data_IF_296111979594
#
_entry.id   IF_296111979594
#
_cell.length_a   1.000
_cell.length_b   1.000
_cell.length_c   1.000
_cell.angle_alpha   90.00
_cell.angle_beta   90.00
_cell.angle_gamma   90.00
#
_symmetry.space_group_name_H-M   'P 1'
#
loop_
_entity.id
_entity.type
_entity.pdbx_description
1 polymer ?
#
# COMPACT_ATOMS: atom_id res chain seq x y z
N UNK A 1 -14.88 2.92 5.43
CA UNK A 1 -14.58 4.05 3.80
C UNK A 1 -15.01 3.40 2.91
N UNK A 2 -15.91 3.79 2.25
CA UNK A 2 -16.22 3.24 0.86
C UNK A 2 -14.91 3.22 -0.32
N UNK A 3 -14.42 1.79 -0.71
CA UNK A 3 -13.75 1.93 -1.98
C UNK A 3 -14.55 2.41 -3.53
N UNK A 4 -13.84 3.57 -4.32
CA UNK A 4 -13.94 3.56 -5.49
C UNK A 4 -13.45 2.18 -6.05
N UNK A 5 -14.58 1.76 -6.78
CA UNK A 5 -14.94 0.34 -7.34
C UNK A 5 -13.87 0.99 -9.05
N UNK A 6 -14.17 2.07 -9.33
CA UNK A 6 -13.67 2.48 -10.75
C UNK A 6 -11.91 3.14 -10.08
N UNK A 7 -11.22 3.02 -9.72
CA UNK A 7 -9.69 2.88 -9.52
C UNK A 7 -9.51 1.09 -10.08
N UNK A 8 -10.36 -0.22 -9.71
CA UNK A 8 -9.92 -1.36 -9.94
C UNK A 8 -9.69 -1.45 -11.49
N UNK A 9 -10.05 -0.64 -12.48
CA UNK A 9 -10.34 -0.42 -13.85
C UNK A 9 -8.40 -0.82 -14.32
N UNK A 10 -7.83 0.05 -13.45
CA UNK A 10 -6.36 0.18 -13.30
C UNK A 10 -5.62 -0.37 -12.70
N UNK A 11 -6.13 -2.51 -11.81
CA UNK A 11 -5.37 -2.62 -10.68
C UNK A 11 -3.86 -3.39 -11.67
N UNK A 12 -3.82 -3.15 -13.14
CA UNK A 12 -2.62 -3.41 -13.42
C UNK A 12 -1.35 -2.22 -13.59
N UNK A 13 -1.85 -1.06 -12.27
CA UNK A 13 -1.56 0.40 -12.17
C UNK A 13 -1.28 1.02 -10.78
N UNK A 14 -1.75 0.15 -10.01
CA UNK A 14 -1.97 0.63 -9.00
C UNK A 14 -1.94 -0.48 -8.00
N UNK A 15 -1.20 -0.02 -6.64
CA UNK A 15 -0.69 -1.02 -5.35
C UNK A 15 -0.93 -0.07 -4.56
N UNK A 16 -2.15 -0.45 -2.91
CA UNK A 16 -2.25 -0.20 -2.23
C UNK A 16 -0.94 -0.26 -0.59
N UNK A 17 -0.91 0.56 -0.51
CA UNK A 17 0.18 0.60 0.27
C UNK A 17 -0.20 0.81 1.94
N UNK A 18 -0.20 0.05 2.93
CA UNK A 18 -0.10 0.30 4.69
C UNK A 18 0.22 0.83 5.49
N UNK A 19 0.72 1.51 6.00
CA UNK A 19 2.14 1.68 7.22
C UNK A 19 1.37 0.55 8.46
N UNK A 20 2.30 0.69 9.21
CA UNK A 20 1.85 -0.67 10.65
C UNK A 20 1.80 0.61 11.96
N UNK A 21 2.46 1.52 11.45
CA UNK A 21 3.05 2.49 12.57
C UNK A 21 1.83 4.18 11.87
N UNK A 22 0.92 4.19 11.27
CA UNK A 22 0.57 4.76 10.69
C UNK A 22 -0.90 5.67 11.42
N UNK A 23 -0.52 6.94 11.96
CA UNK A 23 -1.87 7.65 12.61
C UNK A 23 -2.59 8.36 11.83
N UNK A 24 -2.70 8.23 10.87
CA UNK A 24 -4.09 8.73 10.21
C UNK A 24 -4.71 7.93 9.29
N UNK A 25 -4.37 6.91 9.45
CA UNK A 25 -5.11 5.71 8.89
C UNK A 25 -4.87 4.24 9.71
N UNK A 26 -5.92 3.95 10.20
CA UNK A 26 -6.01 3.04 11.28
C UNK A 26 -5.24 1.58 10.20
N UNK A 27 -4.54 0.61 10.89
CA UNK A 27 -3.99 -0.59 10.22
C UNK A 27 -5.27 -1.69 9.72
N UNK A 28 -6.54 -1.59 10.76
CA UNK A 28 -8.02 -2.54 10.00
C UNK A 28 -8.11 -2.48 8.62
N UNK A 29 -8.16 -0.74 8.26
CA UNK A 29 -8.27 -0.72 7.07
C UNK A 29 -7.80 -1.30 5.74
N UNK A 30 -6.34 -1.29 6.06
CA UNK A 30 -5.31 -2.21 5.35
C UNK A 30 -5.43 -3.72 5.39
N UNK A 31 -5.86 -4.56 6.79
CA UNK A 31 -6.35 -5.71 6.48
C UNK A 31 -7.95 -6.27 5.94
N UNK A 32 -8.56 -4.98 6.29
CA UNK A 32 -9.92 -5.14 5.45
C UNK A 32 -9.71 -5.13 3.90
N UNK A 33 -9.22 -3.97 3.57
CA UNK A 33 -8.87 -4.07 1.78
C UNK A 33 -7.73 -5.27 1.32
N UNK A 34 -7.11 -5.67 2.16
CA UNK A 34 -6.10 -7.01 1.76
C UNK A 34 -7.19 -8.21 1.48
N UNK A 35 -7.87 -8.26 2.71
CA UNK A 35 -9.16 -9.08 2.32
C UNK A 35 -10.09 -9.28 1.51
N UNK A 36 -10.04 -7.90 0.91
CA UNK A 36 -10.69 -7.80 -0.41
C UNK A 36 -10.48 -7.51 -1.77
N UNK A 37 -9.22 -7.62 -1.67
CA UNK A 37 -8.83 -7.11 -2.91
C UNK A 37 -7.42 -8.04 -3.50
N UNK A 38 -7.31 -8.90 -2.32
CA UNK A 38 -5.73 -9.72 -2.54
C UNK A 38 -4.33 -9.45 -2.12
N UNK A 39 -3.65 -10.07 -1.66
CA UNK A 39 -1.63 -9.82 -1.43
C UNK A 39 -1.21 -9.05 -2.93
N UNK A 40 -1.94 -9.18 -4.20
CA UNK A 40 -1.35 -9.00 -5.18
C UNK A 40 -1.49 -7.43 -5.01
N UNK A 41 -2.63 -7.02 -4.67
CA UNK A 41 -3.21 -5.21 -4.78
C UNK A 41 -2.78 -4.74 -3.55
N UNK A 42 -2.61 -4.95 -2.28
CA UNK A 42 -2.54 -4.11 -1.07
C UNK A 42 -1.22 -5.34 -0.26
N UNK A 43 -0.54 -4.17 -0.18
CA UNK A 43 0.54 -4.95 0.59
C UNK A 43 0.34 -3.71 2.21
N UNK A 44 0.85 -4.63 3.29
CA UNK A 44 0.75 -4.53 4.57
C UNK A 44 2.47 -4.07 4.75
N UNK A 45 2.86 -2.64 5.10
CA UNK A 45 4.12 -2.63 5.49
C UNK A 45 4.89 -3.82 6.11
N UNK A 46 6.16 -4.23 6.02
CA UNK A 46 7.47 -5.36 6.34
C UNK A 46 8.23 -4.34 7.11
N UNK A 47 8.42 -3.32 6.85
CA UNK A 47 9.72 -2.33 6.73
C UNK A 47 10.11 -1.46 8.03
N UNK A 48 8.84 -1.09 8.88
CA UNK A 48 8.71 -0.35 9.74
C UNK A 48 8.69 0.76 9.27
N UNK A 49 7.99 1.25 8.13
CA UNK A 49 8.19 2.56 7.73
C UNK A 49 6.97 3.49 8.52
N UNK A 50 8.15 5.19 8.76
CA UNK A 50 7.04 6.03 9.91
C UNK A 50 5.78 6.48 8.45
N UNK A 51 4.55 7.19 9.46
CA UNK A 51 3.59 7.40 8.18
C UNK A 51 3.85 8.20 7.09
N UNK A 52 5.02 8.83 6.86
CA UNK A 52 5.97 9.64 6.03
C UNK A 52 6.68 9.14 5.10
N UNK A 53 5.82 7.74 4.83
CA UNK A 53 6.89 6.69 4.64
C UNK A 53 7.42 7.01 3.00
N UNK A 54 6.66 8.25 2.30
CA UNK A 54 7.04 8.74 1.10
C UNK A 54 8.56 9.50 0.99
N UNK A 55 8.47 10.41 2.37
CA UNK A 55 9.23 11.32 2.63
C UNK A 55 10.32 10.79 3.33
N UNK A 56 10.32 10.29 4.46
CA UNK A 56 11.09 9.75 5.45
C UNK A 56 12.14 8.61 4.84
N UNK A 57 11.15 7.53 3.98
CA UNK A 57 11.38 6.43 3.90
C UNK A 57 11.27 5.64 2.33
N UNK A 58 11.06 7.01 1.51
CA UNK A 58 12.06 7.15 0.28
C UNK A 58 12.41 6.23 -0.37
N UNK A 59 13.99 6.10 0.52
CA UNK A 59 14.42 4.71 -0.66
C UNK A 59 13.84 3.53 -0.76
N UNK A 60 12.94 3.27 0.41
CA UNK A 60 12.66 1.96 0.49
C UNK A 60 11.59 1.37 -0.64
N UNK A 61 10.29 2.90 -0.41
CA UNK A 61 9.52 3.05 -1.39
C UNK A 61 9.79 2.72 -3.16
N UNK A 62 10.69 3.52 -3.24
CA UNK A 62 11.35 3.77 -4.34
C UNK A 62 11.77 2.12 -4.81
N UNK A 63 12.36 1.55 -3.66
CA UNK A 63 12.86 -0.25 -4.43
C UNK A 63 11.47 -0.86 -4.30
N UNK A 64 10.43 -0.60 -3.74
CA UNK A 64 9.43 -1.52 -3.57
C UNK A 64 8.71 -1.56 -5.01
N UNK A 65 8.37 -0.14 -5.21
CA UNK A 65 8.05 0.68 -6.79
C UNK A 65 9.12 -0.14 -7.87
N UNK A 66 10.25 -0.34 -8.05
CA UNK A 66 10.87 -0.60 -8.87
C UNK A 66 10.68 -2.02 -9.13
N UNK A 67 10.70 -2.58 -7.75
CA UNK A 67 11.02 -4.16 -7.80
C UNK A 67 9.87 -5.04 -8.40
N UNK A 68 8.35 -4.06 -8.50
CA UNK A 68 7.17 -4.15 -9.11
C UNK A 68 6.95 -3.68 -10.32
N UNK A 69 7.96 -2.86 -10.85
CA UNK A 69 7.63 -2.51 -12.46
C UNK A 69 8.60 -3.21 -13.04
N UNK A 70 9.86 -4.05 -12.54
CA UNK A 70 10.35 -4.88 -13.35
C UNK A 70 10.09 -6.52 -13.35
N UNK A 71 9.23 -6.35 -11.93
CA UNK A 71 8.55 -7.81 -12.19
C UNK A 71 7.46 -8.77 -12.98
#
# INVERSE_FOLDING_TARGET
>A
MELDATLLKYSDRIRFYYGTSDAWCPLEFGYEMRKRLGDELVSIDDSDCKHAFVISDNEVMARKVVDWIIA
#
